data_IF_009539553307
#
_entry.id   IF_009539553307
#
_cell.length_a   1.000
_cell.length_b   1.000
_cell.length_c   1.000
_cell.angle_alpha   90.00
_cell.angle_beta   90.00
_cell.angle_gamma   90.00
#
_symmetry.space_group_name_H-M   'P 1'
#
loop_
_entity.id
_entity.type
_entity.pdbx_description
1 polymer ?
#
# COMPACT_ATOMS: atom_id res chain seq x y z
N UNK A 1 -16.69 -7.94 -4.65
CA UNK A 1 -16.06 -9.35 -3.53
C UNK A 1 -16.42 -10.49 -4.03
N UNK A 2 -17.15 -11.02 -4.80
CA UNK A 2 -17.54 -12.55 -5.74
C UNK A 2 -16.26 -12.43 -6.60
N UNK A 3 -16.17 -11.60 -7.45
CA UNK A 3 -14.67 -11.36 -8.48
C UNK A 3 -13.65 -11.90 -7.95
N UNK A 4 -13.62 -11.12 -6.70
CA UNK A 4 -11.64 -11.40 -5.75
C UNK A 4 -11.76 -13.09 -5.26
N UNK A 5 -13.01 -13.01 -4.64
CA UNK A 5 -13.14 -14.69 -4.28
C UNK A 5 -12.75 -15.69 -5.52
N UNK A 6 -13.17 -15.32 -6.39
CA UNK A 6 -12.73 -16.16 -7.64
C UNK A 6 -11.42 -15.70 -7.96
N UNK A 7 -10.95 -14.82 -8.47
CA UNK A 7 -9.36 -14.65 -8.00
C UNK A 7 -8.72 -15.43 -7.20
N UNK A 8 -9.22 -15.73 -6.36
CA UNK A 8 -8.66 -16.51 -5.13
C UNK A 8 -8.89 -17.89 -5.15
N UNK A 9 -9.65 -18.72 -6.27
CA UNK A 9 -10.00 -19.64 -6.65
C UNK A 9 -11.17 -20.54 -5.53
N UNK A 10 -11.91 -19.87 -4.96
CA UNK A 10 -12.96 -20.12 -3.91
C UNK A 10 -14.34 -20.46 -5.01
N UNK A 11 -14.49 -21.57 -4.92
CA UNK A 11 -15.68 -22.15 -5.18
C UNK A 11 -17.04 -20.92 -5.15
N UNK A 12 -18.71 -21.75 -5.58
CA UNK A 12 -19.33 -20.69 -5.36
C UNK A 12 -20.10 -21.16 -4.17
N UNK A 13 -19.86 -22.14 -3.36
CA UNK A 13 -19.82 -22.48 -1.97
C UNK A 13 -19.97 -21.86 -1.32
N UNK A 14 -18.15 -21.16 -1.15
CA UNK A 14 -17.52 -20.61 -0.05
C UNK A 14 -17.45 -19.37 -0.65
N UNK A 15 -17.91 -18.66 -2.11
CA UNK A 15 -18.38 -17.41 -2.11
C UNK A 15 -19.66 -17.10 -1.56
N UNK A 16 -20.51 -18.13 -1.57
CA UNK A 16 -22.35 -17.95 -0.64
C UNK A 16 -22.16 -17.28 0.35
N UNK A 17 -21.12 -18.68 0.77
CA UNK A 17 -20.86 -18.57 2.71
C UNK A 17 -20.75 -17.49 2.99
N UNK A 18 -19.53 -16.57 2.53
CA UNK A 18 -18.90 -15.58 2.23
C UNK A 18 -19.42 -14.29 2.62
N UNK A 19 -20.61 -14.54 1.28
CA UNK A 19 -21.35 -13.68 1.05
C UNK A 19 -22.22 -13.25 2.04
N UNK A 20 -23.07 -14.38 2.74
CA UNK A 20 -24.23 -14.61 3.98
C UNK A 20 -23.48 -13.80 4.82
N UNK A 21 -22.39 -13.61 5.20
CA UNK A 21 -21.99 -12.79 6.44
C UNK A 21 -21.80 -11.69 6.36
N UNK A 22 -22.20 -10.97 5.17
CA UNK A 22 -22.19 -9.37 4.58
C UNK A 22 -23.11 -9.03 5.00
N UNK A 23 -23.31 -7.72 5.24
CA UNK A 23 -24.21 -7.05 5.32
C UNK A 23 -23.87 -5.54 4.32
N UNK A 24 -25.03 -4.73 4.49
CA UNK A 24 -25.09 -3.68 2.94
C UNK A 24 -26.13 -2.36 3.77
N UNK A 25 -25.33 -1.44 4.57
CA UNK A 25 -26.01 -0.82 5.47
C UNK A 25 -25.82 1.19 4.72
N UNK A 26 -26.99 1.64 4.59
CA UNK A 26 -27.51 2.81 4.01
C UNK A 26 -26.72 4.18 4.66
N UNK A 27 -26.19 3.66 6.13
CA UNK A 27 -25.71 4.66 6.82
C UNK A 27 -24.79 3.95 7.86
N UNK A 28 -23.81 4.94 7.91
CA UNK A 28 -22.73 4.72 9.23
C UNK A 28 -23.16 3.98 10.47
N UNK A 29 -24.24 4.86 10.87
CA UNK A 29 -24.82 4.34 12.13
C UNK A 29 -24.91 2.72 12.09
N UNK A 30 -25.67 2.47 10.81
CA UNK A 30 -26.14 0.63 10.75
C UNK A 30 -24.76 0.35 10.92
N UNK A 31 -23.96 0.35 10.08
CA UNK A 31 -22.50 -0.27 10.08
C UNK A 31 -21.51 -0.23 11.30
N UNK A 32 -21.43 0.81 11.96
CA UNK A 32 -20.65 0.24 13.09
C UNK A 32 -21.08 -0.08 14.21
N UNK A 33 -22.69 0.28 14.92
CA UNK A 33 -23.40 0.47 15.90
C UNK A 33 -23.06 -1.03 16.85
N UNK A 34 -22.57 -2.07 16.19
CA UNK A 34 -22.11 -3.47 16.90
C UNK A 34 -20.70 -3.88 16.77
N UNK A 35 -19.95 -2.93 16.34
CA UNK A 35 -18.78 -3.30 15.11
C UNK A 35 -17.74 -3.31 16.31
N UNK A 36 -16.44 -4.64 16.48
CA UNK A 36 -15.50 -4.39 17.52
C UNK A 36 -14.39 -3.89 16.41
N UNK A 37 -14.62 -3.96 15.36
CA UNK A 37 -13.42 -3.28 14.21
C UNK A 37 -14.10 -2.03 13.23
N UNK A 38 -13.40 -1.11 13.00
CA UNK A 38 -14.22 -0.13 12.00
C UNK A 38 -12.82 0.02 11.26
N UNK A 39 -13.12 -0.26 9.77
CA UNK A 39 -12.01 0.12 8.96
C UNK A 39 -12.84 0.96 7.58
N UNK A 40 -12.36 2.30 8.16
CA UNK A 40 -12.43 3.38 6.88
C UNK A 40 -11.65 3.82 5.32
N UNK A 41 -12.23 3.28 4.62
CA UNK A 41 -11.84 3.37 2.72
C UNK A 41 -12.28 4.54 2.22
N UNK A 42 -12.64 5.38 2.69
CA UNK A 42 -12.86 6.35 1.87
C UNK A 42 -12.81 7.28 1.12
N UNK A 43 -13.13 8.21 0.51
CA UNK A 43 -11.93 9.39 -0.12
C UNK A 43 -10.83 9.78 0.41
N UNK A 44 -10.02 10.25 0.04
CA UNK A 44 -8.41 10.33 0.23
C UNK A 44 -8.32 11.88 0.20
N UNK A 45 -9.35 12.60 1.13
CA UNK A 45 -9.50 13.95 1.10
C UNK A 45 -9.72 13.84 2.99
N UNK A 46 -8.91 15.22 3.41
CA UNK A 46 -8.90 14.82 4.99
C UNK A 46 -10.18 15.42 5.58
N UNK A 47 -11.10 16.31 4.95
CA UNK A 47 -11.78 16.81 5.65
C UNK A 47 -13.13 15.42 5.39
N UNK A 48 -13.15 15.19 4.60
CA UNK A 48 -14.01 14.27 4.54
C UNK A 48 -13.81 12.59 5.45
N UNK A 49 -12.61 12.88 5.71
CA UNK A 49 -12.16 11.34 6.72
C UNK A 49 -12.46 11.99 8.31
N UNK A 50 -12.22 13.54 8.11
CA UNK A 50 -12.78 13.68 9.34
C UNK A 50 -13.86 13.66 9.66
N UNK A 51 -14.97 13.86 8.83
CA UNK A 51 -16.73 14.17 8.66
C UNK A 51 -17.08 12.48 8.99
N UNK A 52 -16.44 11.36 8.23
CA UNK A 52 -16.42 9.98 8.44
C UNK A 52 -16.18 9.44 9.94
N UNK A 53 -15.35 9.94 10.76
CA UNK A 53 -14.43 9.45 11.73
C UNK A 53 -15.73 10.62 13.25
N UNK A 54 -15.78 11.06 12.75
CA UNK A 54 -16.73 12.21 13.76
C UNK A 54 -18.11 11.41 14.11
N UNK A 55 -18.86 11.01 12.84
CA UNK A 55 -19.59 10.18 12.55
C UNK A 55 -19.80 8.86 13.08
N UNK A 56 -18.27 7.65 12.98
CA UNK A 56 -18.08 6.82 13.68
C UNK A 56 -18.07 6.89 14.82
N UNK A 57 -17.62 7.25 15.53
CA UNK A 57 -17.22 8.03 16.91
C UNK A 57 -18.41 8.59 17.67
N UNK A 58 -19.90 8.91 16.95
CA UNK A 58 -20.53 8.67 17.97
C UNK A 58 -21.37 7.16 18.20
N UNK A 59 -21.37 7.00 17.32
CA UNK A 59 -21.65 5.43 16.84
C UNK A 59 -21.49 4.26 17.34
N UNK A 60 -20.14 4.24 16.93
CA UNK A 60 -19.46 2.67 17.10
C UNK A 60 -19.31 2.42 18.74
N UNK A 61 -19.23 1.52 19.42
CA UNK A 61 -19.07 1.20 20.60
C UNK A 61 -17.74 1.99 20.95
N UNK A 62 -17.79 1.99 22.73
CA UNK A 62 -16.84 2.20 22.97
C UNK A 62 -15.10 2.14 22.71
N UNK A 63 -15.72 0.66 22.53
CA UNK A 63 -14.03 -0.42 23.07
C UNK A 63 -13.87 -0.66 21.54
N UNK A 64 -14.60 0.03 20.52
CA UNK A 64 -14.58 -0.95 19.10
C UNK A 64 -13.07 -0.08 18.62
N UNK A 65 -12.21 -0.59 17.64
CA UNK A 65 -10.77 -0.63 16.73
C UNK A 65 -11.27 0.60 16.05
N UNK A 66 -10.73 2.10 16.06
CA UNK A 66 -11.12 2.16 14.59
C UNK A 66 -9.55 2.10 13.63
N UNK A 67 -9.59 2.32 12.45
CA UNK A 67 -8.70 2.58 11.36
C UNK A 67 -9.10 3.24 10.06
N UNK A 68 -8.21 3.77 10.10
CA UNK A 68 -8.12 4.61 8.52
C UNK A 68 -7.37 3.63 7.51
N UNK A 69 -8.02 3.67 5.97
CA UNK A 69 -7.09 2.92 5.13
C UNK A 69 -6.30 3.97 4.17
N UNK A 70 -6.15 4.95 4.79
CA UNK A 70 -5.50 5.99 4.24
C UNK A 70 -4.20 5.75 3.50
N UNK A 71 -3.62 6.39 2.27
CA UNK A 71 -2.09 5.64 1.73
C UNK A 71 -1.20 6.67 1.99
N UNK A 72 -1.74 7.69 2.29
CA UNK A 72 -0.53 9.27 2.43
C UNK A 72 -0.79 10.02 3.31
N UNK A 73 -2.26 10.03 3.79
CA UNK A 73 -2.27 11.53 4.70
C UNK A 73 -1.73 10.52 5.82
N UNK A 74 -1.35 11.40 6.84
CA UNK A 74 -0.56 10.96 8.07
C UNK A 74 -1.70 10.62 9.24
N UNK A 75 -1.85 9.66 9.74
CA UNK A 75 -3.17 9.24 10.92
C UNK A 75 -3.18 10.03 11.53
N UNK A 76 -2.24 11.04 12.55
CA UNK A 76 -2.32 11.68 13.17
C UNK A 76 -2.93 12.89 13.07
N UNK A 77 -3.18 13.41 11.50
CA UNK A 77 -4.24 14.32 11.25
C UNK A 77 -5.85 13.60 10.90
N UNK A 78 -5.69 12.52 10.52
CA UNK A 78 -6.92 12.03 10.58
C UNK A 78 -7.82 12.50 11.91
N UNK A 79 -7.01 11.57 13.35
CA UNK A 79 -7.67 11.05 14.24
C UNK A 79 -7.24 12.33 14.95
N UNK A 80 -6.71 13.37 15.18
CA UNK A 80 -6.45 14.99 15.86
C UNK A 80 -7.59 15.06 16.42
N UNK A 81 -8.72 15.09 15.73
CA UNK A 81 -10.50 15.39 16.75
C UNK A 81 -11.25 14.59 17.08
N UNK A 82 -10.75 13.28 17.55
CA UNK A 82 -11.06 12.27 17.60
C UNK A 82 -11.44 12.28 19.50
N UNK A 83 -11.78 11.77 20.36
CA UNK A 83 -11.92 11.72 21.69
C UNK A 83 -11.38 10.42 21.94
N UNK A 84 -12.00 9.45 21.29
CA UNK A 84 -11.04 8.19 21.73
C UNK A 84 -9.97 7.71 20.88
N UNK A 85 -9.02 8.75 20.60
CA UNK A 85 -7.78 8.42 19.52
C UNK A 85 -7.03 7.75 20.59
N UNK A 86 -7.17 6.71 21.49
CA UNK A 86 -6.23 5.98 22.12
C UNK A 86 -6.41 4.73 21.20
N UNK A 87 -7.96 4.40 20.60
CA UNK A 87 -7.89 3.18 19.73
C UNK A 87 -8.13 3.54 18.46
N UNK A 88 -7.50 4.41 18.12
CA UNK A 88 -7.51 4.80 16.73
C UNK A 88 -6.61 4.85 16.07
N UNK A 89 -6.02 4.07 14.86
CA UNK A 89 -4.72 3.96 14.32
C UNK A 89 -5.18 3.86 12.57
N UNK A 90 -3.89 3.91 11.80
CA UNK A 90 -3.96 3.41 10.67
C UNK A 90 -3.96 2.07 10.24
N UNK A 91 -4.38 1.36 8.86
CA UNK A 91 -4.34 -0.28 8.55
C UNK A 91 -4.28 0.21 7.06
N UNK A 92 -3.08 0.41 6.44
CA UNK A 92 -2.40 0.23 4.80
C UNK A 92 -2.51 -0.51 4.49
N UNK A 93 -3.57 -1.05 3.34
CA UNK A 93 -3.70 -2.12 2.78
C UNK A 93 -3.09 -1.78 1.45
N UNK A 94 -2.69 -2.88 0.74
CA UNK A 94 -1.51 -2.78 -0.54
C UNK A 94 -2.67 -3.24 -1.84
N UNK A 95 -2.64 -2.10 -2.88
CA UNK A 95 -3.78 -2.75 -3.97
C UNK A 95 -3.19 -3.57 -4.76
N UNK A 96 -4.01 -4.74 -5.38
CA UNK A 96 -4.87 -5.49 -5.13
C UNK A 96 -4.90 -5.81 -3.34
N UNK A 97 -5.69 -5.84 -2.65
CA UNK A 97 -6.03 -6.06 -1.24
C UNK A 97 -5.75 -7.94 -1.12
N UNK A 98 -7.02 -8.12 -2.01
CA UNK A 98 -7.28 -9.55 -1.70
C UNK A 98 -5.69 -10.62 -2.42
N UNK A 99 -4.96 -10.21 -3.23
CA UNK A 99 -3.42 -10.56 -3.66
C UNK A 99 -2.32 -10.50 -2.53
N UNK A 100 -2.24 -8.92 -2.25
CA UNK A 100 -1.14 -8.87 -1.58
C UNK A 100 -1.12 -8.73 0.06
N UNK A 101 -0.42 -9.67 0.42
CA UNK A 101 -0.55 -10.41 1.91
C UNK A 101 -0.46 -8.76 3.15
N UNK A 102 0.45 -7.84 2.86
CA UNK A 102 1.41 -6.54 3.42
C UNK A 102 -0.04 -5.67 3.97
N UNK A 103 -0.23 -5.46 4.92
CA UNK A 103 -1.05 -4.31 5.76
C UNK A 103 0.02 -3.50 6.74
N UNK A 104 0.11 -2.75 6.96
CA UNK A 104 0.76 -1.78 8.06
C UNK A 104 -0.36 -1.10 8.69
N UNK A 105 0.26 -1.63 10.23
CA UNK A 105 -0.77 -1.11 11.46
C UNK A 105 0.40 0.16 11.91
N UNK A 106 -0.01 1.22 11.72
CA UNK A 106 -0.06 2.70 11.97
C UNK A 106 0.13 3.30 13.11
N UNK A 107 0.77 3.28 14.29
CA UNK A 107 0.35 4.21 15.41
C UNK A 107 0.42 5.46 15.43
N UNK A 108 -0.28 6.19 15.89
CA UNK A 108 0.08 7.76 16.05
C UNK A 108 0.37 7.65 17.65
N UNK A 109 0.94 8.84 18.26
CA UNK A 109 1.39 9.22 19.61
C UNK A 109 0.41 8.75 20.76
N UNK A 110 -0.98 8.73 20.35
CA UNK A 110 -2.08 8.46 21.26
C UNK A 110 -2.70 7.04 21.05
N UNK A 111 -1.77 6.21 20.16
CA UNK A 111 -2.77 5.28 19.71
C UNK A 111 -2.15 4.00 21.06
N UNK A 112 -3.41 3.48 21.93
CA UNK A 112 -2.81 2.41 23.07
C UNK A 112 -1.73 0.77 21.91
N UNK A 113 -1.34 0.62 22.70
CA UNK A 113 -0.21 -0.68 22.10
C UNK A 113 -1.04 -1.87 22.26
N UNK A 114 -1.85 -1.64 23.31
CA UNK A 114 -2.87 -2.92 23.33
C UNK A 114 -3.81 -3.18 22.14
N UNK A 115 -4.90 -2.13 21.57
CA UNK A 115 -5.30 -1.46 20.48
C UNK A 115 -4.70 -1.87 19.18
N UNK A 116 -3.43 -1.59 19.13
CA UNK A 116 -2.39 -1.83 18.16
C UNK A 116 -2.45 -3.22 17.72
N UNK A 117 -1.73 -3.82 18.65
CA UNK A 117 -1.48 -5.38 18.83
C UNK A 117 -2.70 -6.21 18.60
N UNK A 118 -4.04 -5.66 19.05
CA UNK A 118 -5.08 -5.86 18.59
C UNK A 118 -5.80 -6.58 17.09
N UNK A 119 -5.52 -5.30 16.48
CA UNK A 119 -5.43 -5.26 15.07
C UNK A 119 -4.31 -5.87 14.27
N UNK A 120 -3.28 -6.28 14.90
CA UNK A 120 -2.35 -6.55 13.97
C UNK A 120 -2.97 -8.33 14.07
N UNK A 121 -2.80 -8.76 15.88
CA UNK A 121 -3.38 -10.64 15.69
C UNK A 121 -4.54 -10.49 14.97
N UNK A 122 -5.62 -9.93 14.32
CA UNK A 122 -6.78 -9.77 14.03
C UNK A 122 -6.39 -9.65 12.65
N UNK A 123 -5.48 -8.84 11.87
CA UNK A 123 -4.81 -9.17 10.42
C UNK A 123 -4.00 -10.80 10.17
N UNK A 124 -3.26 -10.78 11.17
CA UNK A 124 -2.06 -12.15 11.26
C UNK A 124 -3.22 -13.50 11.45
N UNK A 125 -3.94 -13.49 12.01
CA UNK A 125 -5.68 -14.23 12.08
C UNK A 125 -6.10 -15.00 10.64
N UNK A 126 -6.14 -13.56 9.80
CA UNK A 126 -7.02 -13.48 8.58
C UNK A 126 -6.59 -13.69 7.12
N UNK A 127 -4.96 -14.26 7.67
CA UNK A 127 -4.07 -14.71 6.43
C UNK A 127 -3.17 -13.46 6.07
N UNK A 128 -3.16 -12.53 6.69
CA UNK A 128 -1.96 -10.97 6.58
C UNK A 128 -1.07 -11.34 6.52
N UNK A 129 0.16 -10.24 6.41
CA UNK A 129 1.47 -9.87 6.77
C UNK A 129 0.99 -8.69 7.90
N UNK A 130 0.73 -8.23 8.81
CA UNK A 130 0.93 -6.66 9.25
C UNK A 130 2.39 -6.86 9.79
N UNK A 131 2.86 -5.37 9.31
CA UNK A 131 4.06 -4.71 9.64
C UNK A 131 3.49 -3.17 10.63
N UNK A 132 3.94 -3.21 11.88
CA UNK A 132 3.78 -2.69 13.20
C UNK A 132 4.55 -1.26 12.44
N UNK A 133 4.05 -0.13 12.23
CA UNK A 133 4.52 1.08 11.93
C UNK A 133 4.51 2.00 13.03
N UNK A 134 5.79 1.84 13.86
CA UNK A 134 5.83 2.82 15.20
C UNK A 134 5.86 3.87 15.58
N UNK A 135 5.83 4.72 14.38
CA UNK A 135 6.16 6.36 13.96
C UNK A 135 5.39 6.70 13.21
N UNK A 136 4.28 7.51 12.88
CA UNK A 136 3.04 7.93 11.94
C UNK A 136 3.76 8.97 11.27
N UNK A 137 4.54 8.63 9.91
CA UNK A 137 5.10 9.39 8.82
C UNK A 137 4.83 9.27 8.02
N UNK A 138 4.94 10.83 6.35
CA UNK A 138 4.53 10.48 5.35
C UNK A 138 5.01 9.30 4.07
N UNK A 139 3.44 9.18 3.92
CA UNK A 139 3.89 7.37 3.13
C UNK A 139 4.79 6.04 4.20
N UNK A 140 4.51 6.54 4.99
CA UNK A 140 4.67 5.48 6.19
C UNK A 140 6.03 4.46 5.97
N UNK A 141 5.69 3.18 5.93
CA UNK A 141 7.06 2.57 5.31
C UNK A 141 6.97 2.13 3.88
N UNK A 142 6.24 1.39 3.13
CA UNK A 142 6.10 1.01 2.20
C UNK A 142 6.13 1.94 0.38
N UNK A 143 5.01 2.85 0.76
CA UNK A 143 5.35 4.02 0.24
C UNK A 143 6.77 4.86 -0.27
N UNK A 144 7.54 5.08 0.95
CA UNK A 144 8.54 5.89 0.79
C UNK A 144 9.82 4.99 0.65
N UNK A 145 9.46 3.43 0.41
CA UNK A 145 10.31 2.99 -0.26
C UNK A 145 10.57 3.19 -1.70
N UNK A 146 9.38 2.75 -1.92
CA UNK A 146 8.62 2.57 -3.47
C UNK A 146 8.86 3.93 -3.95
N UNK A 147 8.53 5.00 -3.22
CA UNK A 147 8.68 6.72 -4.34
C UNK A 147 9.94 6.63 -4.03
N UNK A 148 10.74 6.42 -3.55
CA UNK A 148 12.87 6.76 -3.35
C UNK A 148 12.79 6.10 -4.34
N UNK A 149 12.56 5.01 -5.07
CA UNK A 149 13.08 3.93 -6.00
C UNK A 149 12.67 4.35 -7.55
N UNK A 150 11.70 4.81 -7.35
CA UNK A 150 10.81 5.82 -8.09
C UNK A 150 11.38 7.52 -9.08
N UNK A 151 11.48 7.72 -7.75
CA UNK A 151 11.98 9.18 -7.99
C UNK A 151 13.22 8.98 -8.99
N UNK A 152 14.39 7.58 -8.31
CA UNK A 152 15.47 7.47 -9.17
C UNK A 152 14.96 7.67 -10.67
N UNK A 153 14.58 6.51 -10.80
CA UNK A 153 13.68 5.76 -11.83
C UNK A 153 13.28 7.01 -12.96
N UNK A 154 12.61 7.69 -12.66
CA UNK A 154 12.37 8.91 -13.13
C UNK A 154 13.63 10.17 -13.59
N UNK A 155 14.70 10.22 -12.61
CA UNK A 155 15.28 11.27 -12.82
C UNK A 155 16.34 10.55 -13.75
N UNK A 156 16.56 9.22 -13.94
CA UNK A 156 17.84 8.30 -15.41
C UNK A 156 17.05 8.70 -16.19
N UNK A 157 15.84 8.84 -16.55
CA UNK A 157 15.12 8.85 -17.56
C UNK A 157 15.47 10.05 -18.43
N UNK A 158 14.32 11.63 -17.80
CA UNK A 158 14.45 12.72 -17.49
C UNK A 158 16.51 12.88 -17.79
N UNK A 159 17.53 13.00 -16.90
CA UNK A 159 18.55 13.19 -17.72
C UNK A 159 18.90 12.49 -18.85
N UNK A 160 18.32 11.54 -19.85
CA UNK A 160 18.61 10.97 -20.80
C UNK A 160 19.82 9.88 -20.80
N UNK A 161 19.94 9.26 -19.44
CA UNK A 161 20.89 8.07 -19.17
C UNK A 161 20.83 6.88 -19.76
N UNK A 162 18.63 6.51 -19.74
CA UNK A 162 18.42 5.82 -20.42
C UNK A 162 17.14 5.91 -20.52
N UNK A 163 16.20 5.17 -21.01
CA UNK A 163 14.49 4.82 -21.61
C UNK A 163 13.92 3.94 -20.16
N UNK A 164 12.43 4.77 -20.44
CA UNK A 164 11.95 4.15 -19.45
C UNK A 164 11.97 2.52 -19.94
N UNK A 165 12.06 1.70 -20.59
CA UNK A 165 11.65 -0.07 -20.75
C UNK A 165 13.39 0.15 -20.16
N UNK A 166 14.31 0.33 -20.09
CA UNK A 166 15.85 0.00 -19.94
C UNK A 166 15.79 -0.21 -18.86
N UNK A 167 14.99 0.81 -18.05
CA UNK A 167 14.91 1.30 -16.18
C UNK A 167 13.92 -0.25 -15.72
N UNK A 168 12.76 -0.31 -16.37
CA UNK A 168 12.12 -1.69 -16.08
C UNK A 168 12.60 -2.98 -16.28
N UNK A 169 13.42 -2.69 -17.27
CA UNK A 169 14.28 -3.98 -17.98
C UNK A 169 15.37 -4.15 -16.75
N UNK A 170 16.16 -3.77 -16.15
CA UNK A 170 17.44 -3.58 -15.54
C UNK A 170 16.20 -3.85 -14.33
N UNK A 171 15.51 -3.40 -13.49
CA UNK A 171 14.64 -3.41 -12.22
C UNK A 171 14.36 -5.21 -12.06
N UNK A 172 13.61 -5.56 -13.50
CA UNK A 172 12.95 -7.13 -13.78
C UNK A 172 14.20 -8.16 -14.04
N UNK A 173 14.99 -7.80 -14.43
CA UNK A 173 16.30 -8.79 -14.43
C UNK A 173 17.42 -8.61 -13.79
N UNK A 174 17.71 -7.82 -12.70
CA UNK A 174 17.98 -7.59 -11.43
C UNK A 174 17.41 -8.35 -10.14
N UNK A 175 18.24 -7.17 -9.90
CA UNK A 175 17.48 -7.21 -7.74
C UNK A 175 16.17 -7.19 -8.04
N UNK A 176 15.35 -6.94 -8.46
CA UNK A 176 13.88 -6.92 -8.58
C UNK A 176 14.02 -8.06 -8.20
N UNK A 177 14.12 -9.43 -8.59
CA UNK A 177 13.98 -10.64 -8.72
C UNK A 177 13.92 -11.38 -7.84
N UNK A 178 14.79 -10.54 -7.04
CA UNK A 178 14.57 -11.57 -5.36
C UNK A 178 14.08 -10.44 -4.56
N UNK A 179 13.81 -10.03 -4.68
CA UNK A 179 12.93 -8.65 -3.79
C UNK A 179 11.78 -9.11 -3.01
N UNK A 180 11.16 -10.45 -3.15
CA UNK A 180 10.05 -11.20 -2.47
C UNK A 180 10.86 -12.32 -1.72
N UNK A 181 12.21 -12.45 -1.78
CA UNK A 181 12.41 -13.76 -0.59
C UNK A 181 13.71 -13.19 0.04
N UNK A 182 14.37 -11.83 -0.82
CA UNK A 182 15.13 -11.03 0.24
C UNK A 182 15.30 -9.70 0.25
N UNK A 183 15.09 -8.91 1.27
CA UNK A 183 14.16 -7.60 1.71
C UNK A 183 15.79 -7.11 1.34
N UNK A 184 15.53 -5.15 1.16
CA UNK A 184 16.53 -5.07 1.35
C UNK A 184 18.16 -4.70 2.13
N UNK A 185 17.43 -5.16 3.54
CA UNK A 185 18.40 -5.10 4.70
C UNK A 185 19.09 -6.23 4.41
N UNK A 186 18.29 -7.35 4.57
CA UNK A 186 18.89 -8.74 4.28
C UNK A 186 19.95 -8.94 2.96
N UNK A 187 19.70 -8.33 2.15
CA UNK A 187 20.69 -7.97 1.12
C UNK A 187 22.12 -7.59 1.02
N UNK A 188 21.77 -6.28 1.91
CA UNK A 188 22.75 -5.46 2.78
C UNK A 188 23.64 -6.26 3.78
N UNK A 189 23.17 -7.07 4.08
CA UNK A 189 24.20 -8.16 5.30
C UNK A 189 24.45 -9.05 4.47
N UNK A 190 23.64 -9.70 3.29
CA UNK A 190 24.03 -10.68 2.90
C UNK A 190 25.64 -10.28 2.14
N UNK A 191 25.43 -9.80 1.09
CA UNK A 191 26.95 -8.97 0.20
C UNK A 191 27.90 -8.17 1.36
N UNK A 192 27.56 -7.87 2.63
CA UNK A 192 28.37 -7.24 3.93
C UNK A 192 28.49 -5.73 3.52
N UNK A 193 27.89 -5.45 5.18
CA UNK A 193 27.83 -3.78 5.55
C UNK A 193 29.22 -2.95 5.28
N UNK A 194 30.33 -3.49 4.68
CA UNK A 194 31.73 -3.16 4.47
C UNK A 194 31.71 -2.36 3.20
N UNK A 195 31.32 -3.56 2.45
CA UNK A 195 30.59 -3.47 1.16
C UNK A 195 29.64 -2.34 0.76
N UNK A 196 28.58 -2.59 1.31
CA UNK A 196 27.35 -1.55 1.17
C UNK A 196 27.55 -0.25 1.18
N UNK A 197 28.53 0.05 2.88
CA UNK A 197 29.68 1.53 2.44
C UNK A 197 30.15 1.54 1.45
N UNK A 198 31.71 1.02 1.19
CA UNK A 198 32.10 1.31 0.05
C UNK A 198 31.30 1.85 -1.52
N UNK A 199 30.18 1.26 -1.62
CA UNK A 199 28.84 0.88 -2.80
C UNK A 199 28.70 2.72 -2.31
N UNK A 200 28.39 2.86 -1.23
CA UNK A 200 27.06 4.05 -0.63
C UNK A 200 28.29 5.27 -0.96
N UNK A 201 29.27 4.62 -1.08
CA UNK A 201 30.51 6.26 -0.80
C UNK A 201 30.42 6.71 -2.38
N UNK A 202 30.05 5.66 -3.17
CA UNK A 202 30.55 5.68 -4.54
C UNK A 202 29.25 6.19 -5.20
N UNK A 203 28.09 6.34 -4.93
CA UNK A 203 27.02 6.49 -5.68
C UNK A 203 25.89 7.41 -4.75
N UNK A 204 26.12 7.63 -3.44
CA UNK A 204 24.71 8.20 -2.81
C UNK A 204 24.94 9.86 -3.64
N UNK A 205 25.80 10.26 -3.26
CA UNK A 205 25.89 11.62 -3.57
C UNK A 205 25.42 12.08 -5.16
N UNK A 206 25.41 11.28 -5.83
CA UNK A 206 25.01 11.26 -7.24
C UNK A 206 23.07 10.80 -7.56
N UNK A 207 22.28 10.43 -6.66
CA UNK A 207 21.43 9.64 -6.81
C UNK A 207 20.52 11.06 -6.30
N UNK A 208 19.24 10.57 -7.22
CA UNK A 208 18.23 12.19 -7.09
C UNK A 208 18.10 12.45 -5.81
N UNK A 209 17.75 13.42 -5.33
CA UNK A 209 17.50 14.34 -4.16
C UNK A 209 16.09 15.16 -4.41
N UNK A 210 15.42 15.74 -5.10
CA UNK A 210 14.74 16.34 -5.24
C UNK A 210 13.28 16.27 -4.44
N UNK A 211 13.30 17.26 -3.46
CA UNK A 211 12.31 17.10 -2.45
C UNK A 211 10.61 17.43 -3.19
N UNK A 212 10.41 17.15 -4.19
CA UNK A 212 8.71 17.61 -4.74
C UNK A 212 8.49 16.03 -5.79
N UNK A 213 7.13 16.62 -6.38
CA UNK A 213 6.79 15.55 -8.05
C UNK A 213 7.72 16.09 -9.49
N UNK A 214 8.80 15.03 -9.78
CA UNK A 214 9.68 14.90 -10.55
C UNK A 214 9.17 16.30 -12.01
N UNK A 215 9.91 17.13 -12.16
CA UNK A 215 9.60 17.95 -13.39
C UNK A 215 8.86 16.80 -14.34
N UNK A 216 9.47 15.64 -15.41
CA UNK A 216 9.28 14.89 -15.86
C UNK A 216 7.50 14.63 -15.73
N UNK A 217 7.31 13.95 -14.40
CA UNK A 217 6.30 13.84 -14.16
C UNK A 217 5.04 14.56 -14.53
N UNK A 218 5.35 16.02 -13.53
CA UNK A 218 4.50 17.09 -14.14
C UNK A 218 3.99 17.35 -15.04
N UNK A 219 5.18 17.20 -16.32
CA UNK A 219 5.25 17.51 -17.76
C UNK A 219 3.70 16.75 -18.70
N UNK A 220 4.38 15.36 -18.21
CA UNK A 220 3.92 14.57 -18.37
C UNK A 220 2.06 14.21 -18.26
N UNK A 221 2.16 14.45 -16.93
CA UNK A 221 0.60 15.01 -16.69
C UNK A 221 -0.38 16.57 -17.24
N UNK A 222 0.68 16.91 -17.04
CA UNK A 222 0.19 18.53 -18.06
C UNK A 222 -0.09 18.44 -19.54
N UNK A 223 0.68 17.13 -20.14
CA UNK A 223 0.40 16.98 -21.13
C UNK A 223 -0.86 15.59 -21.44
N UNK A 224 -1.61 15.66 -20.37
CA UNK A 224 -2.53 14.44 -20.59
C UNK A 224 -2.14 12.85 -20.77
N UNK A 225 -0.94 12.73 -20.49
CA UNK A 225 -0.25 11.94 -20.52
C UNK A 225 -0.27 10.68 -19.38
N UNK A 226 -1.24 10.05 -18.97
CA UNK A 226 -1.43 9.85 -17.67
C UNK A 226 -1.46 8.09 -17.66
N UNK A 227 -0.33 7.53 -18.16
CA UNK A 227 0.30 6.21 -18.32
C UNK A 227 -1.28 5.18 -19.33
N UNK A 228 -1.33 4.48 -19.07
CA UNK A 228 -2.44 2.86 -19.53
C UNK A 228 -3.74 3.24 -19.62
N UNK A 229 -4.07 4.06 -18.91
CA UNK A 229 -5.48 4.46 -19.06
C UNK A 229 -5.67 5.51 -20.09
N UNK A 230 -4.46 6.17 -21.22
CA UNK A 230 -4.72 7.30 -21.77
C UNK A 230 -3.70 6.90 -23.21
N UNK A 231 -3.39 5.56 -22.80
CA UNK A 231 -2.74 5.09 -24.05
C UNK A 231 -0.68 5.39 -23.99
N UNK A 232 -0.65 6.54 -22.96
CA UNK A 232 0.62 7.57 -23.00
C UNK A 232 0.97 7.65 -21.64
N UNK A 233 1.96 7.55 -21.69
CA UNK A 233 2.70 7.78 -19.99
C UNK A 233 4.25 8.39 -20.15
N UNK A 234 4.94 7.33 -19.20
CA UNK A 234 6.34 7.19 -19.68
C UNK A 234 6.84 6.12 -20.74
N UNK A 235 5.70 5.21 -20.76
CA UNK A 235 5.74 4.49 -22.40
C UNK A 235 4.40 4.40 -23.02
N UNK A 236 4.68 4.08 -24.29
CA UNK A 236 2.79 4.26 -24.89
C UNK A 236 2.50 2.69 -24.76
N UNK A 237 1.13 2.76 -24.47
CA UNK A 237 0.60 1.28 -24.40
C UNK A 237 -0.62 1.70 -25.36
N UNK A 238 -1.06 0.27 -25.69
CA UNK A 238 -2.05 -0.35 -26.50
C UNK A 238 -2.87 -0.76 -25.42
N UNK A 239 -4.56 -0.70 -25.61
CA UNK A 239 -5.37 -1.15 -24.69
C UNK A 239 -5.06 -2.89 -24.52
N UNK A 240 -4.48 -3.87 -25.24
CA UNK A 240 -4.34 -4.89 -25.50
C UNK A 240 -3.08 -5.05 -24.65
N UNK A 241 -2.52 -4.32 -24.50
CA UNK A 241 -0.74 -4.27 -23.67
C UNK A 241 -1.01 -4.00 -22.21
N UNK A 242 -2.21 -3.16 -21.97
CA UNK A 242 -2.24 -2.81 -20.87
C UNK A 242 -3.14 -3.75 -20.48
N UNK A 243 -4.13 -4.49 -21.19
CA UNK A 243 -4.88 -5.92 -20.29
C UNK A 243 -4.23 -6.99 -20.06
N UNK A 244 -2.85 -7.49 -20.97
CA UNK A 244 -1.95 -8.60 -20.80
C UNK A 244 -1.16 -8.16 -19.85
N UNK A 245 -0.83 -6.72 -19.24
CA UNK A 245 0.20 -6.10 -18.36
C UNK A 245 -0.89 -6.68 -16.92
N UNK A 246 -1.80 -6.71 -16.67
CA UNK A 246 -2.71 -6.45 -15.45
C UNK A 246 -3.14 -8.00 -15.22
N UNK A 247 -3.13 -8.98 -16.98
CA UNK A 247 -3.30 -10.52 -16.40
C UNK A 247 -1.71 -10.84 -15.93
N UNK A 248 -0.68 -10.21 -16.45
CA UNK A 248 0.51 -10.90 -16.12
C UNK A 248 0.87 -10.81 -14.60
N UNK A 249 0.45 -9.42 -14.12
CA UNK A 249 0.94 -9.18 -13.16
C UNK A 249 0.28 -10.11 -11.73
N UNK A 250 -1.53 -10.25 -12.62
CA UNK A 250 -2.64 -10.94 -11.86
C UNK A 250 -2.07 -12.47 -11.24
N UNK A 251 -1.17 -13.09 -12.46
CA UNK A 251 -1.22 -14.52 -12.52
C UNK A 251 0.23 -14.71 -11.75
N UNK A 252 1.51 -13.81 -11.91
CA UNK A 252 2.85 -13.40 -10.97
C UNK A 252 2.21 -13.79 -9.71
N UNK A 253 1.70 -12.69 -9.27
CA UNK A 253 1.35 -12.84 -7.79
C UNK A 253 0.81 -14.06 -7.42
N UNK A 254 -0.32 -14.70 -7.95
CA UNK A 254 -1.01 -16.05 -7.61
C UNK A 254 0.41 -17.12 -7.62
N UNK A 255 1.16 -17.28 -7.97
CA UNK A 255 2.23 -18.14 -8.55
C UNK A 255 3.38 -17.71 -7.43
N UNK A 256 3.77 -16.88 -7.18
CA UNK A 256 4.71 -16.59 -5.78
C UNK A 256 4.41 -16.81 -4.61
N UNK A 257 2.64 -16.28 -4.31
CA UNK A 257 1.75 -16.78 -3.11
C UNK A 257 2.17 -18.18 -2.65
N UNK A 258 2.16 -19.40 -3.74
CA UNK A 258 2.33 -20.52 -4.26
C UNK A 258 3.44 -20.80 -3.72
N UNK A 259 4.36 -20.16 -4.20
CA UNK A 259 5.78 -20.82 -3.87
C UNK A 259 6.35 -20.45 -2.42
N UNK A 260 5.91 -18.99 -1.77
CA UNK A 260 6.47 -18.51 -0.56
C UNK A 260 5.17 -19.11 0.57
N UNK A 261 4.47 -19.96 0.26
CA UNK A 261 3.42 -20.55 1.37
C UNK A 261 3.99 -22.16 1.03
N UNK A 262 5.01 -22.62 0.94
CA UNK A 262 5.71 -23.89 0.49
C UNK A 262 7.01 -23.86 1.07
#
# INVERSE_FOLDING_TARGET
VADSLSILGADASETANVLQNMEVCDAIAGAVSQSDYVVEAGPEKLDVKHQIFAEIEVYAPEKAILASNTSVIQITKIMQHLKGKHRAMGTHWWNPAHMIPLVEVIKTQWTDSTAAQAMFDLLEASGKTPVMVKKDVPGFIGNRLQHALWREAMSLVENGICDAESVDTVVKASFGRRLAVLGPLENADLVGTDLTLDIHENVLFDLESYQGPSPYLNKLVSQGNLGMKTGQGFRTWTDEQAAQTREKVGTHLRKLEEILND
#
